data_IF_486497222032
#
_entry.id   IF_486497222032
#
_cell.length_a   1.000
_cell.length_b   1.000
_cell.length_c   1.000
_cell.angle_alpha   90.00
_cell.angle_beta   90.00
_cell.angle_gamma   90.00
#
_symmetry.space_group_name_H-M   'P 1'
#
loop_
_entity.id
_entity.type
_entity.pdbx_description
1 polymer ?
#
# COMPACT_ATOMS: atom_id res chain seq x y z
N UNK A 1 -4.14 -0.41 -14.50
CA UNK A 1 -4.03 0.00 -15.84
C UNK A 1 -3.71 1.69 -15.30
N UNK A 2 -2.79 1.97 -15.99
CA UNK A 2 -1.75 3.67 -15.78
C UNK A 2 -2.97 4.63 -16.14
N UNK A 3 -3.46 5.10 -14.75
CA UNK A 3 -5.11 6.21 -15.06
C UNK A 3 -6.22 5.80 -14.85
N UNK A 4 -6.25 4.06 -13.83
CA UNK A 4 -7.55 3.96 -13.74
C UNK A 4 -7.80 4.22 -12.51
N UNK A 5 -6.94 4.69 -11.47
CA UNK A 5 -6.97 5.74 -9.75
C UNK A 5 -6.25 6.91 -10.13
N UNK A 6 -6.51 8.03 -9.94
CA UNK A 6 -5.53 9.54 -10.64
C UNK A 6 -4.42 9.23 -8.35
N UNK A 7 -5.39 8.36 -7.62
CA UNK A 7 -5.22 8.59 -5.99
C UNK A 7 -5.05 7.28 -5.77
N UNK A 8 -3.90 6.83 -5.50
CA UNK A 8 -3.52 5.73 -4.32
C UNK A 8 -5.16 4.91 -3.48
N UNK A 9 -5.45 3.20 -3.71
CA UNK A 9 -6.31 3.01 -2.59
C UNK A 9 -6.08 2.51 -2.21
N UNK A 10 -6.41 2.37 -0.67
CA UNK A 10 -5.97 1.07 -0.11
C UNK A 10 -6.96 -0.35 0.01
N UNK A 11 -6.42 -1.11 -0.38
CA UNK A 11 -7.51 -2.39 -0.99
C UNK A 11 -7.62 -3.38 -0.12
N UNK A 12 -7.07 -3.70 1.01
CA UNK A 12 -7.00 -4.53 2.08
C UNK A 12 -5.97 -4.37 3.32
N UNK A 13 -6.22 -4.29 4.48
CA UNK A 13 -5.20 -3.95 6.33
C UNK A 13 -5.46 -5.47 6.56
N UNK A 14 -4.32 -6.16 7.24
CA UNK A 14 -3.95 -6.89 8.19
C UNK A 14 -3.38 -6.52 9.64
N UNK A 15 -3.08 -7.47 10.27
CA UNK A 15 -2.25 -7.41 11.31
C UNK A 15 -1.77 -9.04 12.03
N UNK A 16 -0.84 -8.99 12.35
CA UNK A 16 -0.61 -10.36 13.07
C UNK A 16 -0.54 -11.40 11.65
N UNK A 17 -1.23 -12.55 12.00
CA UNK A 17 -1.28 -13.90 11.49
C UNK A 17 -1.68 -13.10 9.72
N UNK A 18 -3.04 -12.30 9.72
CA UNK A 18 -3.78 -11.90 8.53
C UNK A 18 -2.61 -11.11 7.51
N UNK A 19 -1.93 -10.16 8.29
CA UNK A 19 -0.25 -10.05 7.58
C UNK A 19 0.92 -10.38 7.35
N UNK A 20 1.23 -11.36 7.69
CA UNK A 20 1.79 -12.51 7.29
C UNK A 20 1.64 -13.22 6.42
N UNK A 21 0.28 -13.61 6.13
CA UNK A 21 -0.40 -13.87 4.94
C UNK A 21 -0.36 -13.44 3.87
N UNK A 22 -1.07 -11.80 3.99
CA UNK A 22 -1.00 -11.01 2.86
C UNK A 22 0.71 -11.04 2.18
N UNK A 23 1.45 -10.90 2.85
CA UNK A 23 2.90 -10.63 2.72
C UNK A 23 3.25 -11.70 1.51
N UNK A 24 3.36 -13.11 2.35
CA UNK A 24 3.55 -14.52 1.65
C UNK A 24 3.11 -14.42 0.02
N UNK A 25 1.75 -14.34 0.15
CA UNK A 25 0.67 -14.07 -1.30
C UNK A 25 1.10 -13.14 -2.26
N UNK A 26 1.84 -11.65 -1.68
CA UNK A 26 1.88 -10.92 -2.39
C UNK A 26 3.99 -11.20 -2.81
N UNK A 27 4.51 -11.94 -2.69
CA UNK A 27 5.74 -12.48 -2.32
C UNK A 27 5.33 -13.83 -3.73
N UNK A 28 4.27 -14.02 -3.37
CA UNK A 28 4.17 -15.67 -4.67
C UNK A 28 3.69 -15.23 -5.85
N UNK A 29 3.30 -13.79 -5.97
CA UNK A 29 2.54 -13.20 -6.75
C UNK A 29 3.70 -12.22 -7.36
N UNK A 30 4.51 -12.27 -7.44
CA UNK A 30 5.69 -11.21 -7.57
C UNK A 30 5.38 -9.69 -7.04
N UNK A 31 4.28 -9.45 -6.34
CA UNK A 31 3.89 -7.77 -5.78
C UNK A 31 5.29 -7.60 -5.09
N UNK A 32 5.33 -6.41 -5.52
CA UNK A 32 6.88 -5.39 -4.22
C UNK A 32 6.27 -5.28 -2.81
N UNK A 33 6.68 -5.93 -1.97
CA UNK A 33 6.53 -5.57 -0.79
C UNK A 33 7.56 -4.98 0.03
N UNK A 34 7.18 -3.65 1.06
CA UNK A 34 7.90 -2.76 1.39
C UNK A 34 7.81 -2.77 2.83
N UNK A 35 9.04 -2.58 3.58
CA UNK A 35 9.10 -2.58 5.04
C UNK A 35 9.14 -0.77 5.41
N UNK A 36 7.92 -0.41 5.64
CA UNK A 36 8.28 1.21 6.05
C UNK A 36 7.30 0.92 7.32
N UNK A 37 7.51 1.33 8.02
CA UNK A 37 6.54 1.65 9.08
C UNK A 37 5.94 2.93 9.08
N UNK A 38 6.82 4.07 8.50
CA UNK A 38 6.04 5.37 8.68
C UNK A 38 5.04 5.68 7.47
N UNK A 39 5.04 4.99 6.36
CA UNK A 39 3.87 4.66 5.89
C UNK A 39 2.69 3.59 6.21
N UNK A 40 3.15 2.24 6.45
CA UNK A 40 2.32 1.22 7.02
C UNK A 40 1.29 1.53 8.49
N UNK A 41 1.89 2.29 9.41
CA UNK A 41 1.60 2.12 10.93
C UNK A 41 -0.21 3.85 9.97
N UNK A 42 0.27 4.99 9.58
CA UNK A 42 -0.87 6.00 9.20
C UNK A 42 -1.81 5.07 8.56
N UNK A 43 -1.79 4.39 7.49
CA UNK A 43 -2.53 3.89 6.41
C UNK A 43 -3.08 2.80 7.24
N UNK A 44 -2.72 2.46 8.26
CA UNK A 44 -3.34 0.83 8.81
C UNK A 44 -4.60 1.65 9.84
N UNK A 45 -4.06 2.51 10.45
CA UNK A 45 -4.64 3.51 11.59
C UNK A 45 -5.70 4.28 10.77
N UNK A 46 -5.72 5.02 9.73
CA UNK A 46 -6.55 6.47 9.59
C UNK A 46 -6.93 6.12 7.86
N UNK A 47 -6.58 4.91 7.25
CA UNK A 47 -7.59 4.89 6.28
C UNK A 47 -8.26 4.07 6.33
N UNK A 48 -9.66 3.87 5.33
CA UNK A 48 -10.60 2.89 5.29
C UNK A 48 -9.99 1.87 3.97
N UNK A 49 -10.27 0.26 3.79
CA UNK A 49 -10.66 -0.27 2.94
C UNK A 49 -11.43 0.23 1.64
N UNK A 50 -11.27 0.03 0.35
CA UNK A 50 -11.77 1.18 -0.86
C UNK A 50 -11.97 2.00 -0.89
N UNK A 51 -11.12 3.20 0.20
CA UNK A 51 -10.87 4.59 -0.13
C UNK A 51 -9.35 4.96 -0.60
N UNK A 52 -9.33 6.31 -1.03
CA UNK A 52 -8.23 6.64 -1.57
C UNK A 52 -7.10 7.00 -0.20
N UNK A 53 -6.00 6.92 -0.20
CA UNK A 53 -4.74 7.24 0.67
C UNK A 53 -5.33 8.75 1.26
N UNK A 54 -5.21 9.67 1.84
CA UNK A 54 -5.03 10.75 3.12
C UNK A 54 -3.93 11.81 1.77
N UNK A 55 -4.14 12.89 2.01
CA UNK A 55 -3.16 13.90 1.14
C UNK A 55 -1.63 13.92 1.57
N UNK A 56 -1.85 13.73 2.88
CA UNK A 56 -0.49 13.63 3.69
C UNK A 56 0.44 12.40 3.37
N UNK A 57 0.07 11.02 2.64
CA UNK A 57 0.28 10.27 2.52
C UNK A 57 0.63 9.97 1.24
N UNK A 58 0.10 10.94 0.44
CA UNK A 58 0.46 11.02 -1.19
C UNK A 58 1.94 10.82 -1.22
N UNK A 59 2.56 11.77 -0.77
CA UNK A 59 4.33 11.65 -0.94
C UNK A 59 4.72 10.71 -0.94
N UNK A 60 4.55 10.09 0.67
CA UNK A 60 5.06 9.42 0.84
C UNK A 60 4.79 7.62 -0.05
N UNK A 61 3.85 7.33 -0.34
CA UNK A 61 3.05 6.55 -1.19
C UNK A 61 4.06 6.31 -2.34
N UNK A 62 3.27 7.54 -3.33
CA UNK A 62 3.89 7.69 -4.61
C UNK A 62 5.29 7.43 -4.50
N UNK A 63 6.52 7.52 -3.40
CA UNK A 63 7.67 7.68 -3.48
C UNK A 63 8.36 5.74 -3.93
N UNK A 64 7.20 4.66 -3.20
CA UNK A 64 7.56 3.67 -3.04
C UNK A 64 6.95 3.08 -4.57
N UNK A 65 6.02 3.84 -5.39
CA UNK A 65 5.49 3.54 -6.39
C UNK A 65 6.20 3.85 -7.50
N UNK A 66 6.98 4.67 -7.53
CA UNK A 66 7.79 5.35 -8.85
C UNK A 66 9.18 4.35 -8.46
N UNK A 67 9.45 4.03 -7.28
CA UNK A 67 11.10 3.14 -6.99
C UNK A 67 10.55 2.07 -7.52
N UNK A 68 9.66 0.92 -7.53
CA UNK A 68 9.59 0.16 -7.93
C UNK A 68 8.88 -0.02 -9.70
N UNK A 69 8.52 1.15 -10.30
CA UNK A 69 8.38 1.37 -11.78
C UNK A 69 6.68 1.01 -11.98
N UNK A 70 5.93 1.43 -10.71
CA UNK A 70 4.68 1.14 -10.49
C UNK A 70 3.75 2.71 -10.88
N UNK A 71 4.17 3.66 -11.53
CA UNK A 71 3.54 4.73 -12.07
C UNK A 71 3.72 5.22 -13.51
#
# INVERSE_FOLDING_TARGET
>A
IKGETPVPTVVGKGQGRAADEMAAQARQAGIPVVDDATVAEPLFERANTGTYIGQDMFSPVVRHLVRHGLT
#
